data_IF_045114420258
#
_entry.id   IF_045114420258
#
_cell.length_a   1.000
_cell.length_b   1.000
_cell.length_c   1.000
_cell.angle_alpha   90.00
_cell.angle_beta   90.00
_cell.angle_gamma   90.00
#
_symmetry.space_group_name_H-M   'P 1'
#
loop_
_entity.id
_entity.type
_entity.pdbx_description
1 polymer ?
#
# COMPACT_ATOMS: atom_id res chain seq x y z
N UNK A 1 -12.32 -25.71 8.94
CA UNK A 1 -12.34 -24.35 7.59
C UNK A 1 -11.25 -23.51 8.35
N UNK A 2 -10.49 -22.50 7.04
CA UNK A 2 -9.60 -21.23 7.82
C UNK A 2 -9.95 -20.42 8.50
N UNK A 3 -9.26 -19.85 9.27
CA UNK A 3 -9.56 -18.53 10.21
C UNK A 3 -9.40 -17.69 9.49
N UNK A 4 -10.15 -16.57 9.88
CA UNK A 4 -10.14 -14.82 9.04
C UNK A 4 -8.97 -14.27 9.08
N UNK A 5 -8.08 -14.43 9.82
CA UNK A 5 -6.86 -14.23 10.19
C UNK A 5 -6.23 -14.95 8.90
N UNK A 6 -6.44 -16.43 8.27
CA UNK A 6 -5.21 -17.16 7.28
C UNK A 6 -6.20 -16.44 5.84
N UNK A 7 -7.65 -16.48 6.00
CA UNK A 7 -8.23 -15.78 4.78
C UNK A 7 -7.30 -14.30 4.55
N UNK A 8 -7.06 -13.56 5.11
CA UNK A 8 -6.80 -12.08 4.94
C UNK A 8 -5.23 -12.47 4.56
N UNK A 9 -4.33 -13.47 5.24
CA UNK A 9 -3.24 -13.39 4.65
C UNK A 9 -2.89 -14.18 3.07
N UNK A 10 -4.11 -14.54 3.00
CA UNK A 10 -4.24 -15.45 1.28
C UNK A 10 -4.57 -14.45 0.29
N UNK A 11 -5.50 -13.29 1.16
CA UNK A 11 -5.75 -12.15 -0.19
C UNK A 11 -4.99 -11.64 -0.18
N UNK A 12 -3.73 -11.19 0.79
CA UNK A 12 -2.55 -10.37 0.74
C UNK A 12 -1.72 -10.91 -0.22
N UNK A 13 -1.37 -12.58 -0.11
CA UNK A 13 -0.37 -12.98 -0.86
C UNK A 13 -0.93 -12.66 -2.02
N UNK A 14 -2.87 -13.07 -2.45
CA UNK A 14 -2.85 -12.98 -4.08
C UNK A 14 -2.72 -11.85 -4.63
N UNK A 15 -2.99 -10.61 -3.55
CA UNK A 15 -2.72 -9.18 -4.19
C UNK A 15 -1.24 -8.85 -4.70
N UNK A 16 -0.68 -9.14 -3.87
CA UNK A 16 1.21 -9.58 -4.11
C UNK A 16 1.55 -9.87 -5.41
N UNK A 17 1.26 -11.04 -5.68
CA UNK A 17 1.45 -11.85 -6.50
C UNK A 17 0.65 -10.93 -7.98
N UNK A 18 -0.21 -10.58 -7.76
CA UNK A 18 -1.40 -9.89 -9.14
C UNK A 18 -0.16 -8.61 -9.13
N UNK A 19 0.14 -7.53 -8.11
CA UNK A 19 0.52 -6.56 -8.52
C UNK A 19 1.95 -6.50 -8.04
N UNK A 20 2.21 -7.37 -7.80
CA UNK A 20 4.08 -7.40 -7.63
C UNK A 20 4.93 -5.94 -8.64
N UNK A 21 4.67 -5.88 -9.66
CA UNK A 21 5.51 -4.54 -9.93
C UNK A 21 5.33 -3.60 -9.79
N UNK A 22 3.43 -3.47 -9.75
CA UNK A 22 3.29 -1.72 -8.80
C UNK A 22 3.66 -1.69 -7.59
N UNK A 23 3.45 -2.86 -6.65
CA UNK A 23 4.19 -2.88 -5.29
C UNK A 23 5.85 -2.72 -5.65
N UNK A 24 6.70 -3.29 -6.37
CA UNK A 24 7.98 -3.25 -5.86
C UNK A 24 8.31 -1.59 -6.74
N UNK A 25 7.40 -0.83 -7.22
CA UNK A 25 7.35 0.60 -7.80
C UNK A 25 7.38 1.71 -7.16
N UNK A 26 5.98 0.88 -5.93
CA UNK A 26 6.25 1.99 -5.14
C UNK A 26 6.85 1.82 -4.00
N UNK A 27 7.42 0.52 -3.89
CA UNK A 27 8.39 0.68 -2.50
C UNK A 27 9.96 1.73 -3.03
N UNK A 28 10.40 1.32 -4.15
CA UNK A 28 11.16 2.28 -4.35
C UNK A 28 10.96 3.46 -4.44
N UNK A 29 10.22 4.04 -5.03
CA UNK A 29 9.35 5.38 -4.63
C UNK A 29 9.48 5.87 -3.09
N UNK A 30 8.59 4.76 -2.46
CA UNK A 30 9.29 5.09 -0.57
C UNK A 30 10.98 5.39 -0.50
N UNK A 31 11.65 4.74 -0.56
CA UNK A 31 12.94 4.42 -0.53
C UNK A 31 13.50 5.51 -0.44
N UNK A 32 13.54 6.16 -2.18
CA UNK A 32 13.68 7.50 -2.35
C UNK A 32 13.29 8.50 -1.63
N UNK A 33 12.02 8.50 -1.32
CA UNK A 33 11.64 9.58 -0.52
C UNK A 33 12.11 9.59 0.68
N UNK A 34 12.22 8.21 1.46
CA UNK A 34 12.92 8.84 2.78
C UNK A 34 14.13 9.40 2.56
N UNK A 35 15.09 8.62 1.26
CA UNK A 35 16.94 9.22 1.36
C UNK A 35 16.70 10.49 1.29
N UNK A 36 15.70 11.49 0.96
CA UNK A 36 14.96 13.12 0.49
C UNK A 36 14.39 13.46 1.57
N UNK A 37 13.77 12.88 2.73
CA UNK A 37 13.67 13.44 3.79
C UNK A 37 12.00 13.60 3.88
N UNK A 38 11.49 12.97 2.27
CA UNK A 38 10.20 13.24 2.67
C UNK A 38 9.20 12.37 3.48
N UNK A 39 7.96 12.05 3.34
CA UNK A 39 7.28 11.10 4.22
C UNK A 39 5.63 10.89 3.30
N UNK A 40 5.59 11.52 2.04
CA UNK A 40 4.32 10.43 1.39
C UNK A 40 5.32 10.18 -0.33
N UNK A 41 4.40 9.67 -0.88
CA UNK A 41 4.55 9.92 -2.28
C UNK A 41 3.11 9.56 -2.90
N UNK A 42 3.31 10.08 -4.25
CA UNK A 42 1.87 9.86 -4.70
C UNK A 42 2.13 9.14 -6.36
N UNK A 43 1.41 7.95 -6.57
CA UNK A 43 1.17 6.82 -7.28
C UNK A 43 -0.05 7.08 -8.51
N UNK A 44 0.49 7.04 -9.18
CA UNK A 44 -0.69 6.74 -10.79
C UNK A 44 -1.04 5.25 -10.85
N UNK A 45 -2.32 4.86 -10.65
CA UNK A 45 -2.57 3.72 -10.98
C UNK A 45 -3.18 3.60 -12.20
N UNK A 46 -3.56 2.05 -12.79
CA UNK A 46 -4.26 1.85 -14.34
C UNK A 46 -6.21 1.99 -14.20
N UNK A 47 -6.38 1.24 -12.67
CA UNK A 47 -7.63 1.54 -12.39
C UNK A 47 -8.31 1.55 -11.07
N UNK A 48 -9.60 1.95 -10.74
CA UNK A 48 -9.94 2.27 -9.41
C UNK A 48 -9.64 0.74 -8.93
N UNK A 49 -10.10 -0.15 -9.31
CA UNK A 49 -9.72 -2.05 -8.77
C UNK A 49 -8.01 -1.87 -8.44
N UNK A 50 -7.35 -1.72 -9.02
CA UNK A 50 -6.08 -1.82 -8.71
C UNK A 50 -5.25 -0.64 -7.76
N UNK A 51 -6.10 0.65 -7.26
CA UNK A 51 -5.68 0.88 -6.63
C UNK A 51 -6.41 0.96 -5.25
N UNK A 52 -7.60 0.16 -5.15
CA UNK A 52 -8.22 -0.85 -4.07
C UNK A 52 -7.63 -2.20 -3.72
N UNK A 53 -7.07 -2.24 -4.27
CA UNK A 53 -5.82 -3.62 -4.14
C UNK A 53 -4.60 -3.18 -3.57
N UNK A 54 -4.17 -2.33 -4.31
CA UNK A 54 -2.80 -1.90 -3.45
C UNK A 54 -2.97 -1.11 -2.45
N UNK A 55 -4.02 -0.13 -2.05
CA UNK A 55 -4.18 0.45 -0.89
C UNK A 55 -4.49 -0.20 0.34
N UNK A 56 -5.44 -1.66 0.25
CA UNK A 56 -5.81 -2.33 1.07
C UNK A 56 -4.27 -3.24 1.32
N UNK A 57 -3.69 -3.64 0.63
CA UNK A 57 -2.21 -4.30 1.10
C UNK A 57 -1.09 -2.93 2.08
N UNK A 58 -1.30 -1.95 1.64
CA UNK A 58 -0.20 -0.78 2.22
C UNK A 58 -1.03 -0.49 3.62
N UNK A 59 -2.49 -0.06 3.60
CA UNK A 59 -2.75 -0.31 4.83
C UNK A 59 -2.39 -1.30 5.94
N UNK A 60 -2.28 -2.55 5.78
CA UNK A 60 -2.07 -3.42 6.36
C UNK A 60 -0.60 -3.64 6.84
N UNK A 61 0.50 -3.10 5.81
CA UNK A 61 1.55 -2.50 6.08
C UNK A 61 1.91 -1.25 7.05
N UNK A 62 0.72 -0.81 7.58
CA UNK A 62 0.75 0.50 8.52
C UNK A 62 0.68 1.97 7.97
N UNK A 63 0.64 1.89 6.77
CA UNK A 63 0.48 3.17 6.07
C UNK A 63 -0.49 3.91 5.93
N UNK A 64 -0.47 5.27 5.54
CA UNK A 64 -1.64 5.84 5.42
C UNK A 64 -1.63 6.00 4.13
N UNK A 65 -3.31 5.58 3.67
CA UNK A 65 -3.31 5.55 2.10
C UNK A 65 -4.73 6.47 1.83
N UNK A 66 -4.64 7.34 1.05
CA UNK A 66 -6.14 7.59 0.27
C UNK A 66 -5.67 8.19 -1.39
N UNK A 67 -6.70 8.45 -1.73
CA UNK A 67 -6.77 8.64 -3.22
C UNK A 67 -8.00 8.97 -3.65
N UNK A 68 -8.13 9.30 -4.98
CA UNK A 68 -9.89 8.78 -6.00
C UNK A 68 -8.89 8.74 -7.42
N UNK A 69 -9.88 8.15 -8.23
CA UNK A 69 -10.01 7.64 -9.18
C UNK A 69 -8.68 6.75 -9.73
N UNK A 70 -7.69 7.25 -9.91
CA UNK A 70 -6.74 6.31 -10.51
C UNK A 70 -5.36 6.66 -9.30
N UNK A 71 -5.47 7.82 -8.96
CA UNK A 71 -4.39 8.32 -7.76
C UNK A 71 -4.27 7.71 -6.51
N UNK A 72 -3.07 7.60 -6.14
CA UNK A 72 -3.08 6.62 -4.78
C UNK A 72 -1.81 7.72 -3.93
N UNK A 73 -1.96 8.38 -2.69
CA UNK A 73 -1.47 8.65 -1.93
C UNK A 73 -0.94 7.88 -1.15
N UNK A 74 0.41 7.45 -0.76
CA UNK A 74 0.51 6.77 0.34
C UNK A 74 1.89 8.05 1.31
N UNK A 75 1.74 7.58 2.54
CA UNK A 75 1.83 8.63 3.64
C UNK A 75 2.56 7.41 4.84
N UNK A 76 3.34 7.92 5.32
CA UNK A 76 3.96 7.49 6.47
C UNK A 76 4.40 7.93 7.52
N UNK A 77 3.93 9.79 7.40
CA UNK A 77 3.94 10.82 8.45
C UNK A 77 3.72 10.33 9.85
N UNK A 78 2.33 9.61 9.85
CA UNK A 78 1.61 9.36 11.32
C UNK A 78 1.65 7.72 11.23
N UNK A 79 2.55 7.12 11.75
CA UNK A 79 2.47 5.36 11.65
C UNK A 79 0.94 5.46 12.38
N UNK A 80 0.24 4.35 11.65
CA UNK A 80 -0.86 3.72 12.51
C UNK A 80 -0.94 2.83 13.48
N UNK A 81 0.23 2.59 14.22
CA UNK A 81 0.22 1.81 15.41
C UNK A 81 0.04 2.57 16.78
N UNK A 82 0.01 2.24 16.73
CA UNK A 82 0.04 2.99 17.72
C UNK A 82 0.58 3.14 18.81
N UNK A 83 0.74 3.33 18.76
CA UNK A 83 0.82 3.92 19.59
C UNK A 83 1.07 4.44 20.28
N UNK A 84 0.62 4.23 20.34
CA UNK A 84 0.34 5.33 21.13
C UNK A 84 0.13 5.43 22.16
#
# INVERSE_FOLDING_TARGET
MITAEEARKRTLNAIKETYEDQLEMIESLICCACDESEHEVVVTLESCEERDKVKLYLDTLGYNTWGSDYVLTVSWRSVKSNEE
#
